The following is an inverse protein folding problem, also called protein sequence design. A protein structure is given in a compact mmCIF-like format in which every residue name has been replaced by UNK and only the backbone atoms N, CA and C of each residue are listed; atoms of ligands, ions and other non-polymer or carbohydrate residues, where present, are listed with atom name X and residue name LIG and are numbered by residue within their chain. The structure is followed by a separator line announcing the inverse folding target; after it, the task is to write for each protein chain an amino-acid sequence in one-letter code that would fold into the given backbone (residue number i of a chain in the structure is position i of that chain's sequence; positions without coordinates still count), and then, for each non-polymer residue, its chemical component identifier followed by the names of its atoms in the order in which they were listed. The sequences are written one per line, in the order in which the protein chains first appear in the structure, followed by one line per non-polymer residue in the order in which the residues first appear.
data_IF_145853558154
#
_entry.id   IF_145853558154
#
_cell.length_a   1.000
_cell.length_b   1.000
_cell.length_c   1.000
_cell.angle_alpha   90.00
_cell.angle_beta   90.00
_cell.angle_gamma   90.00
#
_symmetry.space_group_name_H-M   'P 1'
#
loop_
_entity.id
_entity.type
_entity.pdbx_description
1 polymer ?
#
# COMPACT_ATOMS: atom_id res chain seq x y z
N UNK A 1 -2.62 -12.56 -26.54
CA UNK A 1 -3.52 -11.14 -26.83
C UNK A 1 -3.51 -10.07 -26.00
N UNK A 2 -2.63 -9.26 -26.34
CA UNK A 2 -2.21 -7.46 -25.69
C UNK A 2 -3.79 -6.85 -25.93
N UNK A 3 -4.29 -6.21 -24.62
CA UNK A 3 -5.73 -5.74 -24.86
C UNK A 3 -4.84 -4.19 -25.35
N UNK A 4 -5.31 -3.73 -25.82
CA UNK A 4 -5.03 -2.06 -26.12
C UNK A 4 -5.11 -0.98 -25.25
N UNK A 5 -3.62 -0.97 -24.92
CA UNK A 5 -3.75 0.22 -23.76
C UNK A 5 -4.56 1.21 -24.09
N UNK A 6 -6.16 1.41 -23.47
CA UNK A 6 -6.95 2.44 -23.61
C UNK A 6 -5.94 3.94 -22.92
N UNK A 7 -5.66 4.86 -23.56
CA UNK A 7 -5.68 6.14 -23.00
C UNK A 7 -6.14 6.61 -21.75
N UNK A 8 -5.78 6.55 -20.78
CA UNK A 8 -6.60 6.89 -19.55
C UNK A 8 -7.29 8.38 -19.71
N UNK A 9 -8.67 7.93 -19.49
CA UNK A 9 -9.51 9.09 -19.59
C UNK A 9 -9.53 10.11 -18.68
N UNK A 10 -9.51 11.06 -19.60
CA UNK A 10 -9.29 12.79 -18.90
C UNK A 10 -10.56 12.63 -18.01
N UNK A 11 -10.75 12.17 -16.81
CA UNK A 11 -12.35 12.57 -16.20
C UNK A 11 -12.52 13.67 -15.43
N UNK A 12 -11.17 14.45 -15.81
CA UNK A 12 -11.30 16.16 -15.07
C UNK A 12 -11.96 16.73 -16.40
N UNK A 13 -11.52 16.60 -17.48
CA UNK A 13 -12.56 17.43 -18.90
C UNK A 13 -13.31 16.87 -19.05
N UNK A 14 -14.39 15.88 -18.76
CA UNK A 14 -15.56 15.53 -19.18
C UNK A 14 -16.76 16.49 -17.97
N UNK A 15 -18.02 16.70 -18.93
CA UNK A 15 -18.92 17.35 -18.26
C UNK A 15 -19.66 16.84 -16.85
N UNK A 16 -20.10 16.88 -16.41
CA UNK A 16 -21.20 16.11 -14.85
C UNK A 16 -21.91 14.98 -15.78
N UNK A 17 -23.06 15.37 -16.64
CA UNK A 17 -23.75 14.46 -17.24
C UNK A 17 -23.10 13.62 -18.29
N UNK A 18 -22.00 13.53 -18.47
CA UNK A 18 -21.28 12.64 -19.82
C UNK A 18 -20.90 11.44 -18.71
N UNK A 19 -20.06 11.98 -17.01
CA UNK A 19 -19.26 11.18 -16.42
C UNK A 19 -20.44 10.58 -15.97
N UNK A 20 -21.48 10.75 -15.55
CA UNK A 20 -23.01 9.69 -14.98
C UNK A 20 -23.37 8.76 -16.15
N UNK A 21 -23.66 9.52 -17.38
CA UNK A 21 -23.88 8.22 -18.21
C UNK A 21 -22.69 6.86 -18.60
N UNK A 22 -21.71 7.52 -18.60
CA UNK A 22 -20.42 6.58 -18.70
C UNK A 22 -19.89 5.54 -17.34
N UNK A 23 -20.46 5.86 -16.02
CA UNK A 23 -20.77 5.16 -14.84
C UNK A 23 -21.68 4.86 -14.97
N UNK A 24 -22.84 4.64 -15.59
CA UNK A 24 -24.15 4.68 -15.40
C UNK A 24 -24.62 4.46 -14.01
N UNK A 25 -24.58 6.08 -13.60
CA UNK A 25 -25.02 6.30 -12.09
C UNK A 25 -26.01 7.74 -12.21
N UNK A 26 -26.78 7.33 -11.67
CA UNK A 26 -27.65 8.73 -11.28
C UNK A 26 -27.59 9.60 -10.06
N UNK A 27 -28.29 11.01 -9.98
CA UNK A 27 -28.18 11.65 -9.22
C UNK A 27 -28.90 10.95 -7.48
N UNK A 28 -29.34 9.64 -7.57
CA UNK A 28 -29.73 8.90 -6.67
C UNK A 28 -28.66 8.37 -6.20
N UNK A 29 -27.66 7.72 -6.73
CA UNK A 29 -26.57 6.91 -6.70
C UNK A 29 -27.00 5.70 -7.00
N UNK A 30 -25.70 4.79 -6.47
CA UNK A 30 -26.38 3.23 -7.44
C UNK A 30 -27.53 2.39 -6.64
N UNK A 31 -28.02 1.56 -6.98
CA UNK A 31 -28.70 0.33 -6.65
C UNK A 31 -27.88 -0.11 -5.66
N UNK A 32 -28.34 -0.88 -4.37
CA UNK A 32 -27.51 -1.84 -2.87
C UNK A 32 -27.07 -3.31 -4.39
N UNK A 33 -27.37 -3.69 -5.70
CA UNK A 33 -27.79 -4.85 -6.18
C UNK A 33 -26.21 -4.61 -7.11
N UNK A 34 -26.53 -3.42 -7.90
CA UNK A 34 -25.67 -2.90 -8.77
C UNK A 34 -24.72 -2.43 -8.07
N UNK A 35 -23.90 -1.94 -6.95
CA UNK A 35 -23.40 -1.93 -6.19
C UNK A 35 -22.29 -2.96 -5.65
N UNK A 36 -23.30 -4.06 -5.49
CA UNK A 36 -22.67 -5.48 -5.15
C UNK A 36 -22.22 -6.35 -6.25
N UNK A 37 -22.69 -6.15 -7.20
CA UNK A 37 -22.06 -6.60 -8.52
C UNK A 37 -21.00 -5.89 -8.80
N UNK A 38 -20.78 -5.03 -8.90
CA UNK A 38 -19.39 -4.26 -9.34
C UNK A 38 -18.47 -4.52 -8.04
N UNK A 39 -18.56 -4.02 -6.85
CA UNK A 39 -17.95 -4.85 -5.58
C UNK A 39 -17.57 -6.16 -6.30
N UNK A 40 -17.94 -7.34 -6.19
CA UNK A 40 -17.43 -8.79 -6.74
C UNK A 40 -16.59 -8.96 -8.51
N UNK A 41 -17.00 -7.95 -9.29
CA UNK A 41 -16.43 -7.90 -10.32
C UNK A 41 -14.84 -7.25 -10.65
N UNK A 42 -14.87 -6.27 -9.64
CA UNK A 42 -13.99 -5.19 -9.68
C UNK A 42 -12.74 -5.53 -8.18
N UNK A 43 -13.39 -5.98 -7.10
CA UNK A 43 -13.03 -5.87 -6.20
C UNK A 43 -13.13 -5.43 -5.25
N UNK A 44 -12.55 -5.04 -4.08
CA UNK A 44 -11.88 -3.98 -3.03
C UNK A 44 -11.61 -3.02 -3.73
N UNK A 45 -11.94 -1.81 -3.07
CA UNK A 45 -11.10 -0.51 -3.47
C UNK A 45 -9.92 -0.25 -1.87
N UNK A 46 -9.19 -1.18 -2.29
CA UNK A 46 -7.81 -1.55 -1.87
C UNK A 46 -6.53 -1.01 -2.68
N UNK A 47 -5.68 -0.45 -2.08
CA UNK A 47 -4.29 -0.40 -2.65
C UNK A 47 -3.82 -1.04 -2.99
N UNK A 48 -3.07 -2.20 -3.48
CA UNK A 48 -2.49 -3.51 -3.56
C UNK A 48 -1.06 -3.31 -2.57
N UNK A 49 -1.29 -3.53 -1.59
CA UNK A 49 -0.10 -3.47 -0.51
C UNK A 49 1.16 -4.47 -1.35
N UNK A 50 2.17 -3.80 -1.73
CA UNK A 50 3.09 -4.37 -1.84
C UNK A 50 3.59 -5.85 -1.32
N UNK A 51 3.97 -7.24 -1.71
CA UNK A 51 3.87 -8.33 -1.19
C UNK A 51 5.28 -7.76 0.19
N UNK A 52 5.09 -8.41 1.64
CA UNK A 52 6.32 -7.83 1.61
C UNK A 52 7.73 -8.70 1.65
N UNK A 53 8.44 -7.62 1.55
CA UNK A 53 9.71 -8.38 1.49
C UNK A 53 10.11 -9.27 1.78
N UNK A 54 10.68 -10.38 1.06
CA UNK A 54 11.14 -11.83 1.56
C UNK A 54 12.32 -11.62 2.36
N UNK A 55 12.23 -12.46 3.29
CA UNK A 55 13.20 -12.12 4.94
C UNK A 55 14.96 -12.26 4.13
N UNK A 56 15.17 -13.15 3.44
CA UNK A 56 16.81 -12.72 2.66
C UNK A 56 16.73 -11.45 2.34
N UNK A 57 16.13 -10.53 1.37
CA UNK A 57 16.01 -9.67 0.89
C UNK A 57 16.55 -8.35 1.91
N UNK A 58 15.54 -8.58 2.72
CA UNK A 58 15.91 -7.96 4.68
C UNK A 58 17.11 -8.02 4.68
N UNK A 59 17.83 -9.53 4.94
CA UNK A 59 19.30 -9.60 5.17
C UNK A 59 19.90 -8.68 4.53
N UNK A 60 19.96 -9.53 3.03
CA UNK A 60 20.79 -8.58 2.19
C UNK A 60 20.83 -7.30 2.22
N UNK A 61 20.06 -6.56 2.33
CA UNK A 61 20.26 -5.34 2.35
C UNK A 61 21.03 -4.80 3.15
N UNK A 62 21.21 -5.31 4.83
CA UNK A 62 21.80 -5.24 5.43
C UNK A 62 23.54 -4.77 4.90
N UNK A 63 24.08 -6.22 4.35
CA UNK A 63 25.23 -5.95 3.64
C UNK A 63 25.43 -4.93 2.48
N UNK A 64 24.43 -4.04 2.78
CA UNK A 64 24.80 -3.29 1.37
C UNK A 64 25.00 -1.81 1.93
N UNK A 65 24.84 -1.56 3.07
CA UNK A 65 25.81 -0.83 3.95
C UNK A 65 27.09 -0.30 3.82
N UNK A 66 27.89 0.31 3.43
CA UNK A 66 29.53 0.53 3.19
C UNK A 66 30.14 0.29 4.35
N UNK A 67 29.53 0.44 5.78
CA UNK A 67 30.05 0.38 6.61
C UNK A 67 30.60 -1.16 7.00
N UNK A 68 29.27 -1.98 6.81
CA UNK A 68 29.66 -3.11 6.49
C UNK A 68 30.46 -4.17 6.16
N UNK A 69 30.74 -3.40 4.40
CA UNK A 69 31.04 -3.78 3.32
C UNK A 69 32.78 -3.65 3.86
N UNK A 70 32.50 -2.51 4.63
CA UNK A 70 34.30 -2.31 4.97
C UNK A 70 34.71 -2.75 6.02
N UNK A 71 33.76 -3.58 6.88
CA UNK A 71 34.28 -4.23 8.49
C UNK A 71 34.59 -5.78 7.66
N UNK A 72 33.87 -6.27 6.43
CA UNK A 72 33.60 -7.42 6.21
C UNK A 72 35.34 -7.18 5.12
N UNK A 73 35.64 -6.55 4.71
CA UNK A 73 36.80 -6.73 4.35
C UNK A 73 38.04 -6.15 4.87
N UNK A 74 37.70 -5.94 6.18
CA UNK A 74 38.56 -5.77 7.24
C UNK A 74 39.17 -7.16 7.66
N UNK A 75 37.72 -7.90 8.53
CA UNK A 75 37.84 -9.18 8.43
C UNK A 75 38.64 -10.40 7.09
N UNK A 76 38.16 -10.40 6.35
CA UNK A 76 38.86 -10.60 5.34
C UNK A 76 40.33 -10.20 5.38
N UNK A 77 41.11 -9.14 5.85
CA UNK A 77 42.48 -9.05 5.67
C UNK A 77 42.91 -9.84 6.98
N UNK A 78 42.42 -9.46 8.30
CA UNK A 78 42.94 -10.20 9.47
C UNK A 78 42.89 -11.54 9.33
N UNK A 79 41.93 -12.35 8.25
CA UNK A 79 41.82 -13.79 8.33
C UNK A 79 43.16 -13.68 6.96
N UNK A 80 43.90 -13.38 6.43
CA UNK A 80 44.89 -13.25 5.26
C UNK A 80 46.22 -12.96 6.50
N UNK A 81 46.06 -12.16 6.77
CA UNK A 81 47.41 -12.35 8.12
C UNK A 81 46.79 -13.29 9.09
N UNK A 82 46.66 -14.17 9.49
CA UNK A 82 46.38 -15.65 10.24
C UNK A 82 46.14 -14.92 11.81
N UNK A 83 45.37 -13.89 11.81
CA UNK A 83 44.94 -13.11 13.06
C UNK A 83 43.45 -13.33 12.91
N UNK A 84 43.48 -14.76 13.51
CA UNK A 84 42.11 -15.57 13.70
C UNK A 84 41.07 -15.29 14.74
N UNK A 85 41.56 -14.98 16.13
CA UNK A 85 41.14 -14.43 16.98
C UNK A 85 39.99 -12.75 16.35
N UNK A 86 40.86 -12.16 15.90
CA UNK A 86 40.46 -10.57 15.43
C UNK A 86 39.38 -10.73 14.39
N UNK A 87 39.53 -11.50 13.26
CA UNK A 87 38.61 -11.69 12.15
C UNK A 87 37.52 -12.84 13.01
N UNK A 88 37.55 -13.46 13.58
CA UNK A 88 36.31 -14.00 14.69
C UNK A 88 35.20 -12.98 15.78
N UNK A 89 36.39 -11.89 16.00
CA UNK A 89 35.23 -11.04 16.87
C UNK A 89 35.19 -9.99 15.86
N UNK A 90 35.24 -9.69 14.67
CA UNK A 90 35.05 -8.73 13.75
C UNK A 90 33.45 -9.55 13.24
N UNK A 91 33.37 -10.64 12.84
CA UNK A 91 32.55 -11.91 12.08
C UNK A 91 31.49 -11.69 13.08
N UNK A 92 31.80 -11.92 14.19
CA UNK A 92 30.75 -12.27 15.09
C UNK A 92 30.06 -10.62 15.86
N UNK A 93 30.65 -9.57 15.57
CA UNK A 93 29.88 -8.37 15.38
C UNK A 93 29.20 -8.14 14.26
N UNK A 94 29.55 -8.31 13.53
CA UNK A 94 28.71 -8.40 11.82
C UNK A 94 27.56 -9.27 12.34
N UNK A 95 27.42 -10.33 12.76
CA UNK A 95 26.60 -11.21 12.80
C UNK A 95 25.35 -10.58 13.58
N UNK A 96 26.13 -10.28 14.97
CA UNK A 96 25.36 -9.75 16.07
C UNK A 96 24.15 -8.29 15.22
N UNK A 97 25.19 -7.42 14.77
CA UNK A 97 24.74 -6.16 14.34
C UNK A 97 23.51 -6.52 12.89
N UNK A 98 23.85 -7.43 12.09
CA UNK A 98 22.66 -7.84 10.98
C UNK A 98 21.66 -8.46 11.53
N UNK A 99 21.82 -9.43 12.86
CA UNK A 99 20.48 -9.93 13.56
C UNK A 99 19.62 -8.76 14.16
N UNK A 100 20.28 -7.71 15.28
CA UNK A 100 20.02 -6.95 15.68
C UNK A 100 18.82 -5.94 14.31
N UNK A 101 19.53 -5.84 13.70
CA UNK A 101 18.94 -4.80 12.37
C UNK A 101 17.29 -5.46 12.15
N UNK A 102 17.74 -6.86 11.81
CA UNK A 102 16.63 -7.51 11.09
C UNK A 102 15.50 -7.88 11.69
N UNK A 103 15.88 -7.76 13.26
CA UNK A 103 14.51 -7.54 13.93
C UNK A 103 14.12 -6.67 14.69
N UNK A 104 14.69 -5.46 14.59
CA UNK A 104 14.12 -3.48 14.47
C UNK A 104 13.20 -3.86 13.02
N UNK A 105 14.09 -3.81 12.23
CA UNK A 105 13.28 -3.82 10.80
C UNK A 105 11.77 -5.02 10.56
N UNK A 106 11.93 -5.88 11.06
CA UNK A 106 10.73 -7.05 11.34
C UNK A 106 9.81 -6.73 11.92
N UNK A 107 10.18 -5.65 13.47
CA UNK A 107 9.26 -4.88 14.74
C UNK A 107 8.70 -3.75 14.22
N UNK A 108 9.70 -2.67 13.14
CA UNK A 108 8.75 -1.78 12.44
C UNK A 108 7.93 -2.27 11.38
N UNK A 109 8.00 -2.88 10.50
CA UNK A 109 6.60 -3.22 9.73
C UNK A 109 5.92 -3.44 10.26
N UNK A 110 5.92 -4.43 11.57
CA UNK A 110 4.64 -5.27 12.24
C UNK A 110 3.85 -3.70 12.75
N UNK A 111 4.60 -2.96 13.55
CA UNK A 111 3.96 -1.47 14.41
C UNK A 111 3.37 -0.35 13.55
N UNK A 112 3.87 -0.48 12.03
CA UNK A 112 3.34 0.42 11.37
C UNK A 112 1.71 -0.49 10.18
N UNK A 113 2.14 -1.69 10.91
CA UNK A 113 0.86 -2.52 9.74
C UNK A 113 -0.44 -2.73 10.98
N UNK A 114 0.32 -2.80 12.26
CA UNK A 114 -0.78 -2.46 13.21
C UNK A 114 -1.89 -1.55 13.32
N UNK A 115 -0.90 -0.05 13.08
CA UNK A 115 -1.17 1.47 13.24
C UNK A 115 -2.36 1.47 12.10
N UNK A 116 -1.87 0.81 10.44
CA UNK A 116 -2.89 1.06 9.63
C UNK A 116 -3.99 0.22 9.77
N UNK A 117 -4.21 -0.89 10.33
CA UNK A 117 -5.71 -1.85 10.59
C UNK A 117 -6.28 -1.13 11.80
N UNK A 118 -5.73 -0.46 12.24
CA UNK A 118 -6.76 0.42 13.32
C UNK A 118 -7.32 2.04 12.72
N UNK A 119 -7.30 2.06 11.88
CA UNK A 119 -7.82 3.13 10.73
C UNK A 119 -8.81 2.74 9.76
N UNK A 120 -9.64 1.90 10.55
CA UNK A 120 -10.74 1.31 9.02
C UNK A 120 -11.37 2.80 8.53
N UNK A 121 -11.11 3.26 7.50
CA UNK A 121 -11.42 4.35 6.35
C UNK A 121 -13.02 3.70 6.54
N UNK A 122 -13.94 4.55 6.59
CA UNK A 122 -15.05 4.79 6.27
C UNK A 122 -15.79 5.62 5.74
N UNK A 123 -16.86 5.60 4.67
CA UNK A 123 -17.00 6.54 3.96
C UNK A 123 -18.36 6.91 3.72
N UNK A 124 -19.23 7.56 3.96
CA UNK A 124 -20.37 7.93 3.70
C UNK A 124 -21.44 8.11 2.05
N UNK A 125 -22.08 6.86 1.87
CA UNK A 125 -22.26 6.93 0.31
C UNK A 125 -23.67 7.06 0.19
N UNK A 126 -24.54 7.69 -0.81
CA UNK A 126 -25.68 7.76 -1.29
C UNK A 126 -26.18 6.47 -2.11
N UNK A 127 -26.96 5.89 -1.56
CA UNK A 127 -27.37 4.49 -2.79
C UNK A 127 -28.77 4.44 -2.63
N UNK A 128 -29.44 4.43 -3.85
CA UNK A 128 -31.01 4.37 -3.84
C UNK A 128 -31.76 5.73 -3.47
N UNK A 129 -30.87 6.82 -2.96
CA UNK A 129 -31.18 8.14 -2.85
C UNK A 129 -31.22 8.04 -1.11
N UNK A 130 -30.95 6.55 -0.26
CA UNK A 130 -30.34 6.74 1.03
C UNK A 130 -29.20 6.93 1.35
N UNK A 131 -28.42 7.66 1.99
CA UNK A 131 -27.03 7.99 2.76
C UNK A 131 -27.17 6.56 3.93
N UNK A 132 -25.84 5.72 3.84
CA UNK A 132 -25.46 4.87 4.22
C UNK A 132 -23.74 4.69 4.64
N UNK A 133 -23.35 4.30 5.63
CA UNK A 133 -21.90 4.60 6.40
C UNK A 133 -21.60 3.47 5.47
N UNK A 134 -20.50 2.91 5.24
CA UNK A 134 -19.94 2.04 4.62
C UNK A 134 -18.29 2.36 4.90
N UNK A 135 -17.53 0.54 4.86
CA UNK A 135 -16.10 0.54 4.82
C UNK A 135 -15.96 1.38 3.35
N UNK A 136 -14.83 2.15 3.01
CA UNK A 136 -14.06 2.78 2.26
C UNK A 136 -13.65 1.80 1.15
N UNK A 137 -13.55 0.28 1.94
CA UNK A 137 -12.69 -0.71 1.13
C UNK A 137 -14.43 -1.01 0.10
N UNK A 138 -15.70 -0.77 0.54
CA UNK A 138 -16.87 -1.32 -0.12
C UNK A 138 -17.58 -0.45 -1.21
N UNK A 139 -16.27 0.39 -1.40
CA UNK A 139 -16.62 1.74 -2.49
C UNK A 139 -16.19 1.35 -4.17
N UNK A 140 -17.40 1.41 -4.92
CA UNK A 140 -17.05 1.02 -6.08
C UNK A 140 -17.50 2.15 -6.59
N UNK A 141 -16.89 2.21 -8.20
CA UNK A 141 -16.24 2.78 -9.73
C UNK A 141 -18.30 3.21 -9.62
N UNK A 142 -18.26 4.57 -9.28
CA UNK A 142 -19.76 5.10 -9.85
C UNK A 142 -20.80 5.49 -8.42
N UNK A 143 -19.86 5.00 -7.41
CA UNK A 143 -20.78 5.20 -6.02
C UNK A 143 -20.73 6.91 -6.03
N UNK A 144 -21.82 7.19 -5.71
CA UNK A 144 -21.87 9.06 -5.14
C UNK A 144 -21.71 9.14 -3.25
N UNK A 145 -20.39 9.37 -3.47
CA UNK A 145 -20.00 9.95 -1.94
C UNK A 145 -20.05 11.47 -1.22
N UNK A 146 -20.55 11.28 -0.26
CA UNK A 146 -21.08 12.45 0.60
C UNK A 146 -19.68 12.95 1.83
N UNK A 147 -19.03 13.91 1.50
CA UNK A 147 -18.17 14.17 1.82
C UNK A 147 -18.09 15.38 3.22
N UNK A 148 -17.73 15.69 4.22
CA UNK A 148 -18.01 16.79 5.02
C UNK A 148 -16.82 17.42 5.13
N UNK A 149 -16.56 18.61 5.84
CA UNK A 149 -15.41 19.31 5.98
C UNK A 149 -15.24 18.22 7.66
N UNK A 150 -13.48 17.88 7.27
CA UNK A 150 -12.20 17.10 7.70
C UNK A 150 -12.72 15.78 7.87
N UNK A 151 -13.24 14.91 7.06
CA UNK A 151 -13.29 13.93 6.57
C UNK A 151 -12.38 13.98 5.02
N UNK A 152 -11.73 12.56 5.72
CA UNK A 152 -10.28 11.37 4.64
C UNK A 152 -11.23 11.22 2.99
N UNK A 153 -10.56 11.96 2.28
CA UNK A 153 -11.19 11.71 0.78
C UNK A 153 -10.73 9.53 0.74
N UNK A 154 -12.11 9.48 0.51
CA UNK A 154 -11.79 7.48 0.34
C UNK A 154 -11.31 6.89 -0.44
N UNK A 155 -11.30 7.70 -2.06
CA UNK A 155 -11.37 7.16 -3.34
C UNK A 155 -10.67 8.27 -4.17
N UNK A 156 -10.39 8.13 -5.46
CA UNK A 156 -10.24 9.32 -6.45
C UNK A 156 -12.03 9.55 -6.96
N UNK A 157 -12.02 10.87 -6.74
CA UNK A 157 -13.61 11.22 -6.39
C UNK A 157 -13.22 12.72 -7.39
N UNK A 158 -14.52 12.73 -8.01
CA UNK A 158 -14.47 14.16 -8.54
C UNK A 158 -15.71 14.85 -7.97
N UNK A 159 -15.83 15.70 -7.56
CA UNK A 159 -17.16 16.86 -7.26
C UNK A 159 -17.91 17.30 -8.05
N UNK A 160 -19.38 16.59 -7.73
CA UNK A 160 -20.73 17.56 -8.14
C UNK A 160 -21.01 18.57 -7.73
N UNK A 161 -20.45 19.00 -6.17
CA UNK A 161 -21.14 19.99 -5.42
C UNK A 161 -20.19 20.86 -5.12
#
# INVERSE_FOLDING_TARGET
MSQPATSPKQWHALGLPEVRTLLRTTAEGLSVEEARARLADLGPNEIQERAPDRWYQVLLRQFRSPMILFLLGAAVITLFLHEWFDSFVILLTLLLNASLGFWQERKAERDVKALRQLTVAEATVVRSGTAARIAARELVVGDLVRLESGDKVPADLRLTD
#
